data_IF_326024043491
#
_entry.id   IF_326024043491
#
_cell.length_a   1.000
_cell.length_b   1.000
_cell.length_c   1.000
_cell.angle_alpha   90.00
_cell.angle_beta   90.00
_cell.angle_gamma   90.00
#
_symmetry.space_group_name_H-M   'P 1'
#
loop_
_entity.id
_entity.type
_entity.pdbx_description
1 polymer ?
#
# COMPACT_ATOMS: atom_id res chain seq x y z
N UNK A 1 -58.25 49.41 -9.04
CA UNK A 1 -57.71 48.58 -9.44
C UNK A 1 -56.18 48.48 -8.60
N UNK A 2 -55.99 48.17 -7.16
CA UNK A 2 -54.90 47.57 -6.42
C UNK A 2 -53.61 46.76 -7.41
N UNK A 3 -52.50 47.12 -7.53
CA UNK A 3 -51.67 46.32 -8.04
C UNK A 3 -51.12 44.92 -6.77
N UNK A 4 -51.49 44.07 -7.28
CA UNK A 4 -50.69 43.04 -6.01
C UNK A 4 -49.24 42.58 -6.49
N UNK A 5 -48.23 43.37 -5.62
CA UNK A 5 -46.82 43.08 -5.88
C UNK A 5 -46.57 41.46 -5.07
N UNK A 6 -46.07 41.00 -5.71
CA UNK A 6 -46.17 39.53 -5.28
C UNK A 6 -44.57 39.72 -5.09
N UNK A 7 -44.38 39.88 -3.90
CA UNK A 7 -42.81 39.74 -3.06
C UNK A 7 -42.37 38.29 -3.21
N UNK A 8 -41.78 37.68 -4.48
CA UNK A 8 -40.51 36.66 -4.19
C UNK A 8 -39.32 36.93 -3.42
N UNK A 9 -39.82 36.69 -2.61
CA UNK A 9 -38.65 36.31 -1.18
C UNK A 9 -37.71 35.13 -1.57
N UNK A 10 -36.50 35.09 -1.74
CA UNK A 10 -35.54 33.63 -2.00
C UNK A 10 -36.10 33.32 -0.63
N UNK A 11 -36.42 32.37 -1.10
CA UNK A 11 -36.40 31.52 0.21
C UNK A 11 -34.77 30.65 0.63
N UNK A 12 -34.17 31.91 1.56
CA UNK A 12 -32.99 31.29 2.04
C UNK A 12 -32.80 29.90 2.76
N UNK A 13 -32.62 28.70 1.93
CA UNK A 13 -32.73 27.54 2.84
C UNK A 13 -31.07 27.64 3.32
N UNK A 14 -31.71 27.84 4.56
CA UNK A 14 -30.68 27.47 6.00
C UNK A 14 -30.04 26.26 5.63
N UNK A 15 -28.73 25.91 6.28
CA UNK A 15 -28.23 25.12 5.91
C UNK A 15 -28.60 23.82 7.46
N UNK A 16 -28.96 22.74 7.31
CA UNK A 16 -29.11 22.11 8.57
C UNK A 16 -28.01 21.47 9.00
N UNK A 17 -28.24 22.05 10.23
CA UNK A 17 -26.79 21.19 10.87
C UNK A 17 -27.18 19.89 12.47
N UNK A 18 -26.31 19.09 11.83
CA UNK A 18 -26.65 17.63 12.08
C UNK A 18 -25.39 17.51 13.67
N UNK A 19 -26.08 17.14 14.80
CA UNK A 19 -24.77 16.79 15.69
C UNK A 19 -23.94 15.90 15.67
N UNK A 20 -24.14 14.96 14.26
CA UNK A 20 -23.05 14.26 14.24
C UNK A 20 -21.49 14.70 14.50
N UNK A 21 -20.49 14.40 15.09
CA UNK A 21 -18.69 14.51 14.86
C UNK A 21 -18.18 13.63 14.33
N UNK A 22 -17.73 13.61 12.94
CA UNK A 22 -16.43 12.79 12.83
C UNK A 22 -15.66 12.54 13.68
N UNK A 23 -15.24 11.47 13.95
CA UNK A 23 -14.32 10.82 14.96
C UNK A 23 -13.27 9.46 13.93
N UNK A 24 -12.32 9.52 14.59
CA UNK A 24 -11.44 8.83 14.33
C UNK A 24 -11.68 7.06 14.39
N UNK A 25 -11.20 6.31 13.87
CA UNK A 25 -11.90 4.71 13.75
C UNK A 25 -11.45 4.06 15.09
N UNK A 26 -12.27 3.92 16.46
CA UNK A 26 -11.88 3.28 17.31
C UNK A 26 -12.22 1.57 16.82
N UNK A 27 -13.05 1.14 16.36
CA UNK A 27 -14.02 -0.39 16.12
C UNK A 27 -14.10 -0.68 14.44
N UNK A 28 -13.30 -1.78 14.33
CA UNK A 28 -11.96 -2.32 14.62
C UNK A 28 -10.97 -1.24 14.84
N UNK A 29 -9.86 -1.94 15.89
CA UNK A 29 -8.77 -1.65 15.85
C UNK A 29 -7.79 -1.27 14.81
N UNK A 30 -7.88 -0.37 14.39
CA UNK A 30 -6.73 -0.29 13.12
C UNK A 30 -5.36 0.18 13.40
N UNK A 31 -4.37 -0.82 12.63
CA UNK A 31 -3.15 -0.25 13.06
C UNK A 31 -3.05 0.78 12.21
N UNK A 32 -2.34 1.89 12.05
CA UNK A 32 -1.99 2.92 11.05
C UNK A 32 -3.35 3.80 11.26
N UNK A 33 -4.21 4.02 12.09
CA UNK A 33 -5.42 4.77 12.14
C UNK A 33 -4.57 6.44 12.09
N UNK A 34 -3.61 6.32 12.39
CA UNK A 34 -3.06 7.41 11.85
C UNK A 34 -1.38 7.07 11.46
N UNK A 35 -1.45 7.93 10.50
CA UNK A 35 0.18 7.80 9.58
C UNK A 35 0.63 9.32 9.73
N UNK A 36 2.15 8.95 8.54
CA UNK A 36 2.50 10.77 8.89
C UNK A 36 1.67 11.38 7.84
N UNK A 37 0.86 10.73 7.32
CA UNK A 37 -0.23 11.67 5.93
C UNK A 37 -1.49 11.44 5.83
N UNK A 38 -1.92 10.23 6.49
CA UNK A 38 -2.84 9.78 6.23
C UNK A 38 -3.71 9.56 7.60
N UNK A 39 -5.11 9.76 8.11
CA UNK A 39 -5.53 9.19 9.04
C UNK A 39 -7.12 8.48 8.60
N UNK A 40 -8.03 8.04 9.64
CA UNK A 40 -8.76 6.73 9.70
C UNK A 40 -9.91 7.35 10.44
N UNK A 41 -11.11 8.18 9.40
CA UNK A 41 -12.16 8.01 9.96
C UNK A 41 -13.42 6.89 9.86
N UNK A 42 -14.46 6.49 11.24
CA UNK A 42 -15.80 6.23 10.81
C UNK A 42 -16.74 6.81 9.74
N UNK A 43 -16.95 5.90 8.94
CA UNK A 43 -18.10 6.21 7.28
C UNK A 43 -19.43 7.44 8.48
N UNK A 44 -19.46 8.12 7.76
CA UNK A 44 -21.19 8.82 8.39
C UNK A 44 -22.32 8.19 7.92
N UNK A 45 -22.53 6.85 8.20
CA UNK A 45 -23.67 5.91 8.27
C UNK A 45 -24.37 6.66 8.85
N UNK A 46 -25.58 6.51 8.66
CA UNK A 46 -26.90 6.27 9.55
C UNK A 46 -27.02 8.20 9.69
N UNK A 47 -26.46 8.73 8.95
CA UNK A 47 -26.20 10.53 9.70
C UNK A 47 -27.29 11.25 8.59
N UNK A 48 -26.96 11.16 7.40
CA UNK A 48 -27.68 12.02 6.02
C UNK A 48 -28.93 10.69 5.48
N UNK A 49 -29.88 10.28 6.36
CA UNK A 49 -31.10 9.86 5.87
C UNK A 49 -32.21 10.46 5.63
N UNK A 50 -31.97 11.41 5.78
CA UNK A 50 -33.12 13.18 5.18
C UNK A 50 -32.95 13.76 3.66
N UNK A 51 -31.46 13.13 3.16
CA UNK A 51 -30.47 13.62 2.12
C UNK A 51 -30.05 12.88 1.10
N UNK A 52 -31.33 11.70 0.55
CA UNK A 52 -30.99 10.74 -0.18
C UNK A 52 -30.27 11.10 -1.37
N UNK A 53 -30.88 12.28 -2.13
CA UNK A 53 -30.40 13.00 -3.48
C UNK A 53 -28.89 13.63 -3.28
N UNK A 54 -28.46 13.87 -2.16
CA UNK A 54 -27.41 14.77 -1.74
C UNK A 54 -26.00 14.14 -1.87
N UNK A 55 -25.05 14.53 -2.34
CA UNK A 55 -23.81 13.99 -2.51
C UNK A 55 -22.61 14.33 -1.07
N UNK A 56 -22.50 13.63 -0.89
CA UNK A 56 -21.75 14.00 1.22
C UNK A 56 -19.78 14.15 0.48
N UNK A 57 -19.73 14.89 1.06
CA UNK A 57 -18.25 15.81 0.74
C UNK A 57 -17.33 15.60 1.87
N UNK A 58 -16.37 15.22 2.43
CA UNK A 58 -15.37 15.56 3.42
C UNK A 58 -14.81 16.69 3.21
N UNK A 59 -14.98 18.41 3.99
CA UNK A 59 -14.06 19.01 4.59
C UNK A 59 -12.81 18.38 5.26
N UNK A 60 -11.49 18.89 4.54
CA UNK A 60 -10.42 18.75 5.55
C UNK A 60 -9.71 20.29 5.67
N UNK A 61 -9.90 20.33 6.65
CA UNK A 61 -9.09 21.74 7.17
C UNK A 61 -8.15 21.88 8.18
N UNK A 62 -7.23 23.18 8.22
CA UNK A 62 -6.30 23.43 9.34
C UNK A 62 -7.09 23.93 10.72
N UNK A 63 -6.91 23.31 12.23
CA UNK A 63 -7.35 23.76 12.95
C UNK A 63 -8.22 24.98 13.17
N UNK A 64 -7.26 25.71 13.20
CA UNK A 64 -7.16 27.25 12.99
C UNK A 64 -8.22 27.82 12.03
N UNK A 65 -8.05 27.07 10.55
CA UNK A 65 -9.11 27.63 10.08
C UNK A 65 -10.42 27.06 9.62
N UNK A 66 -10.42 26.09 10.59
CA UNK A 66 -11.86 25.21 10.78
C UNK A 66 -13.32 26.30 10.79
N UNK A 67 -13.10 26.99 11.65
CA UNK A 67 -14.49 28.27 12.56
C UNK A 67 -14.74 29.06 11.39
N UNK A 68 -13.64 29.58 10.23
CA UNK A 68 -14.05 30.58 9.58
C UNK A 68 -14.17 29.71 8.05
N UNK A 69 -14.14 28.44 7.77
CA UNK A 69 -14.32 27.62 6.96
C UNK A 69 -16.12 28.13 5.80
N UNK A 70 -16.07 28.79 4.63
CA UNK A 70 -17.19 29.11 3.89
C UNK A 70 -17.77 27.77 3.51
N UNK A 71 -18.74 27.49 4.09
CA UNK A 71 -19.54 26.46 3.43
C UNK A 71 -20.07 26.40 1.96
N UNK A 72 -20.23 27.74 1.04
CA UNK A 72 -20.88 27.15 0.29
C UNK A 72 -19.98 27.66 -0.80
N UNK A 73 -18.93 27.10 -0.56
CA UNK A 73 -17.84 27.15 -1.24
C UNK A 73 -18.01 25.94 -2.02
N UNK A 74 -18.08 26.14 -3.91
CA UNK A 74 -18.15 24.76 -4.23
C UNK A 74 -16.56 23.49 -4.00
N UNK A 75 -16.89 22.19 -4.39
CA UNK A 75 -16.19 21.22 -4.41
C UNK A 75 -15.25 21.26 -5.42
N UNK A 76 -13.33 21.46 -5.24
CA UNK A 76 -12.31 21.48 -6.53
C UNK A 76 -12.78 22.87 -6.78
N UNK A 77 -13.06 23.95 -6.08
CA UNK A 77 -12.98 25.27 -6.69
C UNK A 77 -11.18 26.08 -6.29
N UNK A 78 -11.40 26.91 -6.48
CA UNK A 78 -9.70 27.71 -6.39
C UNK A 78 -9.58 27.98 -4.54
N UNK A 79 -10.96 27.69 -4.00
CA UNK A 79 -10.58 28.02 -2.41
C UNK A 79 -10.44 26.76 -1.73
N UNK A 80 -11.30 25.36 -2.47
CA UNK A 80 -11.20 24.16 -1.77
C UNK A 80 -10.39 22.93 -2.42
N UNK A 81 -9.46 23.04 -3.82
CA UNK A 81 -8.88 22.84 -4.11
C UNK A 81 -8.05 21.81 -3.32
N UNK A 82 -7.39 20.68 -3.40
CA UNK A 82 -5.88 19.96 -2.49
C UNK A 82 -5.32 20.17 -2.89
N UNK A 83 -4.95 20.96 -4.18
CA UNK A 83 -3.17 21.04 -4.48
C UNK A 83 -2.97 22.36 -4.06
N UNK A 84 -3.61 23.15 -4.08
CA UNK A 84 -3.61 24.52 -3.05
C UNK A 84 -3.51 24.76 -1.37
N UNK A 85 -4.38 23.34 -1.06
CA UNK A 85 -3.78 23.40 0.58
C UNK A 85 -2.29 22.03 0.72
N UNK A 86 -1.49 23.05 1.97
CA UNK A 86 -2.75 23.91 2.98
C UNK A 86 -1.59 25.83 2.44
N UNK A 87 -1.19 25.28 1.26
CA UNK A 87 -0.15 26.84 1.00
C UNK A 87 -1.07 28.48 0.42
N UNK A 88 -2.18 27.76 0.13
CA UNK A 88 -2.73 28.81 -0.68
C UNK A 88 -4.31 29.36 0.40
N UNK A 89 -5.12 27.78 0.38
CA UNK A 89 -6.18 27.67 0.87
C UNK A 89 -6.12 26.84 2.19
N UNK A 90 -6.66 27.08 3.45
CA UNK A 90 -6.93 26.43 4.17
C UNK A 90 -7.52 25.09 5.27
N UNK A 91 -8.54 24.97 3.63
CA UNK A 91 -9.31 23.43 3.93
C UNK A 91 -9.16 23.05 2.55
N UNK A 92 -9.76 22.03 1.86
CA UNK A 92 -10.17 21.56 0.56
C UNK A 92 -11.45 20.41 1.02
N UNK A 93 -11.94 20.15 -0.16
CA UNK A 93 -13.24 19.05 -0.07
C UNK A 93 -12.33 17.74 -0.79
N UNK A 94 -13.37 16.60 -0.57
CA UNK A 94 -12.55 15.62 -1.44
C UNK A 94 -13.60 14.16 -0.70
N UNK A 95 -13.75 13.09 -1.21
CA UNK A 95 -14.27 11.99 -0.98
C UNK A 95 -16.02 12.20 -1.37
N UNK A 96 -15.83 12.30 -2.44
CA UNK A 96 -17.15 12.39 -2.73
C UNK A 96 -18.23 11.06 -3.18
N UNK A 97 -19.30 10.86 -2.09
CA UNK A 97 -19.62 9.62 -2.13
C UNK A 97 -20.98 10.32 -1.75
N UNK A 98 -22.07 9.04 -2.47
CA UNK A 98 -23.64 9.04 -2.22
C UNK A 98 -23.95 8.23 -0.71
N UNK A 99 -25.37 8.33 -0.52
CA UNK A 99 -25.91 8.10 0.84
C UNK A 99 -25.47 5.97 0.76
N UNK A 100 -25.69 5.39 -0.72
CA UNK A 100 -25.68 4.08 -1.19
C UNK A 100 -23.85 3.67 -0.94
N UNK A 101 -22.70 4.77 -1.05
CA UNK A 101 -21.67 4.51 -0.61
C UNK A 101 -22.14 3.78 0.85
N UNK A 102 -22.40 4.07 2.15
CA UNK A 102 -22.82 4.30 3.27
C UNK A 102 -23.97 3.83 3.74
N UNK A 103 -23.99 2.48 3.49
CA UNK A 103 -25.60 1.42 4.02
C UNK A 103 -25.38 1.51 5.17
N UNK A 104 -26.62 1.40 6.05
CA UNK A 104 -27.20 1.69 7.05
C UNK A 104 -28.22 0.26 7.44
N UNK A 105 -27.96 -0.47 8.25
CA UNK A 105 -26.77 -0.64 9.24
C UNK A 105 -25.55 -0.94 8.94
N UNK A 106 -24.16 -0.78 9.72
CA UNK A 106 -22.82 -0.99 9.67
C UNK A 106 -23.01 -2.33 9.21
N UNK A 107 -22.61 -3.38 8.32
CA UNK A 107 -22.38 -4.82 7.87
C UNK A 107 -21.64 -5.38 9.30
N UNK A 108 -21.75 -6.61 9.96
CA UNK A 108 -21.38 -6.53 10.90
C UNK A 108 -20.08 -7.52 10.69
N UNK A 109 -19.56 -7.66 9.72
CA UNK A 109 -18.17 -8.89 9.35
C UNK A 109 -17.21 -7.77 8.24
N UNK A 110 -17.62 -6.67 7.66
CA UNK A 110 -16.76 -5.63 6.90
C UNK A 110 -16.08 -4.82 7.92
N UNK A 111 -14.83 -4.57 7.79
CA UNK A 111 -13.99 -3.09 7.84
C UNK A 111 -14.71 -2.37 7.33
N UNK A 112 -15.49 -1.37 7.68
CA UNK A 112 -16.49 0.00 7.16
C UNK A 112 -15.89 1.03 7.53
N UNK A 113 -14.25 1.86 6.70
CA UNK A 113 -13.69 3.07 7.33
C UNK A 113 -13.81 4.13 5.89
N UNK A 114 -13.21 5.05 6.15
CA UNK A 114 -13.02 6.26 5.45
C UNK A 114 -11.56 6.84 5.55
N UNK A 115 -10.54 6.10 5.27
CA UNK A 115 -9.23 6.49 5.11
C UNK A 115 -9.08 8.13 4.55
N UNK A 116 -8.85 9.11 4.82
CA UNK A 116 -8.46 10.63 4.34
C UNK A 116 -6.67 10.30 4.01
N UNK A 117 -6.23 11.02 3.08
CA UNK A 117 -5.01 11.08 2.39
C UNK A 117 -4.11 9.86 1.84
N UNK A 118 -5.26 9.12 1.16
CA UNK A 118 -4.77 7.66 0.45
C UNK A 118 -4.32 7.55 -0.82
N UNK A 119 -5.24 8.97 -1.53
CA UNK A 119 -4.55 9.15 -3.16
C UNK A 119 -2.95 9.59 -3.31
N UNK A 120 -1.96 9.04 -2.95
CA UNK A 120 -1.04 9.05 -3.95
C UNK A 120 -1.29 9.75 -5.22
N UNK A 121 -1.72 8.77 -6.22
CA UNK A 121 -1.50 9.09 -7.44
C UNK A 121 -2.06 10.20 -8.13
N UNK A 122 -3.35 11.20 -7.62
CA UNK A 122 -3.07 12.13 -7.71
C UNK A 122 -2.85 13.68 -7.09
N UNK A 123 -1.78 13.14 -6.46
CA UNK A 123 -0.88 14.21 -5.31
C UNK A 123 -0.47 15.39 -6.22
N UNK A 124 -0.05 15.41 -7.31
CA UNK A 124 0.43 16.63 -8.56
C UNK A 124 -0.31 16.79 -9.68
N UNK A 125 -1.50 15.75 -9.29
CA UNK A 125 -2.66 16.43 -10.75
C UNK A 125 -3.55 17.38 -10.45
N UNK A 126 -3.21 18.44 -11.08
CA UNK A 126 -3.91 19.92 -10.86
C UNK A 126 -4.79 19.39 -11.91
N UNK A 127 -5.71 18.36 -12.98
CA UNK A 127 -7.09 18.18 -13.50
C UNK A 127 -7.72 17.41 -12.38
N UNK A 128 -7.33 16.89 -11.16
CA UNK A 128 -7.83 16.08 -10.22
C UNK A 128 -7.84 17.67 -8.99
N UNK A 129 -9.13 18.54 -8.53
CA UNK A 129 -8.80 19.54 -7.74
C UNK A 129 -9.66 18.79 -6.50
N UNK A 130 -10.51 17.93 -6.37
CA UNK A 130 -10.85 16.95 -5.04
C UNK A 130 -10.51 15.77 -4.55
N UNK A 131 -8.69 15.78 -4.63
CA UNK A 131 -8.02 14.58 -4.80
C UNK A 131 -7.98 14.28 -2.81
N UNK A 132 -7.96 12.78 -2.83
CA UNK A 132 -7.86 12.70 -1.52
C UNK A 132 -6.66 12.43 -1.33
N UNK A 133 -5.60 13.28 -1.69
CA UNK A 133 -4.42 13.48 -1.42
C UNK A 133 -3.21 13.33 -0.35
N UNK A 134 -2.35 13.21 0.04
CA UNK A 134 -1.79 12.66 1.13
C UNK A 134 -1.73 14.14 2.24
N UNK A 135 -1.89 13.88 3.42
CA UNK A 135 -1.91 15.05 4.16
C UNK A 135 -0.06 15.68 3.99
N UNK A 136 0.05 16.69 4.38
CA UNK A 136 1.39 17.55 4.13
C UNK A 136 2.22 17.77 5.23
N UNK A 137 1.75 17.44 6.24
CA UNK A 137 2.58 17.25 7.53
C UNK A 137 1.71 17.19 8.87
N UNK A 138 2.32 17.42 10.08
CA UNK A 138 1.26 16.71 11.07
C UNK A 138 -0.17 17.04 11.89
N UNK A 139 0.14 18.19 11.21
CA UNK A 139 -1.73 18.70 11.54
C UNK A 139 -1.05 19.92 12.44
N UNK A 140 -2.19 20.11 13.82
CA UNK A 140 -3.48 19.55 13.63
C UNK A 140 -4.63 19.81 12.79
N UNK A 141 -5.55 19.12 12.49
CA UNK A 141 -6.49 19.02 11.44
C UNK A 141 -7.95 18.75 11.99
N UNK A 142 -8.55 19.19 11.31
CA UNK A 142 -10.17 18.95 11.58
C UNK A 142 -11.14 18.61 10.26
N UNK A 143 -12.32 18.14 10.43
CA UNK A 143 -12.90 17.45 9.24
C UNK A 143 -14.38 17.67 9.87
N UNK A 144 -14.86 17.76 8.73
CA UNK A 144 -16.50 17.88 8.96
C UNK A 144 -17.70 17.18 7.68
N UNK A 145 -18.42 16.69 7.60
CA UNK A 145 -18.91 16.37 6.54
C UNK A 145 -20.05 17.56 5.54
N UNK A 146 -20.27 17.77 4.49
CA UNK A 146 -21.57 18.41 4.27
C UNK A 146 -22.12 17.29 2.91
N UNK A 147 -23.53 17.50 3.36
CA UNK A 147 -24.37 17.38 1.91
C UNK A 147 -25.08 18.45 0.88
N UNK A 148 -23.99 18.17 -0.09
CA UNK A 148 -24.64 18.91 -1.39
C UNK A 148 -25.79 18.49 -2.38
N UNK A 149 -26.81 18.90 -2.29
CA UNK A 149 -27.72 19.07 -3.99
C UNK A 149 -27.15 19.87 -4.99
N UNK A 150 -26.19 19.42 -5.37
CA UNK A 150 -25.47 19.60 -6.82
C UNK A 150 -24.71 20.41 -6.02
N UNK A 151 -24.46 21.97 -6.50
CA UNK A 151 -23.20 22.76 -5.95
C UNK A 151 -23.77 23.34 -3.97
N UNK A 152 -24.89 23.28 -4.08
CA UNK A 152 -25.65 23.91 -3.21
C UNK A 152 -25.73 23.19 -1.39
N UNK A 153 -25.19 23.51 -0.25
CA UNK A 153 -24.93 22.94 0.92
C UNK A 153 -26.06 22.41 1.26
N UNK A 154 -26.79 21.91 1.78
CA UNK A 154 -28.16 21.39 2.05
C UNK A 154 -28.33 21.01 3.41
N UNK A 155 -27.06 20.49 3.91
CA UNK A 155 -26.69 20.25 5.35
C UNK A 155 -25.15 19.79 6.04
N UNK A 156 -25.01 20.29 7.10
CA UNK A 156 -23.63 20.01 7.70
C UNK A 156 -23.52 19.36 9.16
N UNK A 157 -22.27 18.50 9.45
CA UNK A 157 -21.63 18.26 10.38
C UNK A 157 -21.13 19.18 11.50
N UNK A 158 -21.24 18.42 12.68
CA UNK A 158 -20.02 19.47 13.75
C UNK A 158 -18.98 19.14 13.21
N UNK A 159 -17.96 20.13 14.01
CA UNK A 159 -16.37 19.63 13.82
C UNK A 159 -15.92 18.46 14.27
N UNK A 160 -15.11 17.53 14.00
CA UNK A 160 -14.34 16.57 14.82
C UNK A 160 -13.51 17.29 15.68
N UNK A 161 -12.77 17.10 16.65
CA UNK A 161 -11.93 16.59 17.61
C UNK A 161 -11.05 17.38 16.59
N UNK A 162 -9.81 17.58 17.25
CA UNK A 162 -8.08 18.05 16.19
C UNK A 162 -7.61 16.87 16.24
N UNK A 163 -7.48 16.63 15.06
CA UNK A 163 -6.59 15.63 14.88
C UNK A 163 -5.07 15.37 14.29
N UNK A 164 -4.30 14.80 14.90
CA UNK A 164 -2.51 14.64 15.00
C UNK A 164 -2.31 13.42 14.05
N UNK A 165 -1.47 14.11 13.33
CA UNK A 165 -0.64 12.51 12.13
C UNK A 165 0.71 12.34 12.85
N UNK A 166 1.36 11.73 12.72
CA UNK A 166 2.51 11.41 13.20
C UNK A 166 4.07 11.92 13.01
N UNK A 167 4.33 12.11 13.55
CA UNK A 167 5.90 13.06 13.14
C UNK A 167 6.57 11.81 12.39
N UNK A 168 7.19 11.57 10.97
CA UNK A 168 8.53 10.55 10.47
C UNK A 168 9.11 11.19 11.22
N UNK A 169 10.46 10.05 11.41
CA UNK A 169 11.60 10.32 11.80
C UNK A 169 12.12 10.83 10.33
N UNK A 170 13.34 11.82 10.36
CA UNK A 170 14.05 12.14 9.27
C UNK A 170 15.02 10.64 8.91
N UNK A 171 14.91 10.34 7.21
CA UNK A 171 16.41 9.51 7.19
C UNK A 171 17.65 9.61 7.88
N UNK A 172 17.77 10.64 7.74
CA UNK A 172 19.61 11.03 8.02
C UNK A 172 19.54 10.55 9.81
N UNK A 173 18.44 10.29 11.17
CA UNK A 173 18.32 9.86 12.50
C UNK A 173 17.81 8.66 12.12
N UNK A 174 17.71 7.70 10.76
CA UNK A 174 17.77 6.29 11.49
C UNK A 174 19.74 6.41 11.23
N UNK A 175 19.09 5.32 11.97
CA UNK A 175 20.77 4.74 12.64
C UNK A 175 20.71 3.46 11.67
N UNK A 176 21.46 3.86 11.01
CA UNK A 176 21.91 2.47 10.01
C UNK A 176 23.08 1.12 10.78
N UNK A 177 23.56 1.99 11.65
CA UNK A 177 24.66 1.11 12.66
C UNK A 177 23.61 -0.32 13.19
N UNK A 178 22.58 -0.41 12.77
CA UNK A 178 21.65 -1.75 12.99
C UNK A 178 22.60 -2.96 12.50
N UNK A 179 22.92 -2.63 11.52
CA UNK A 179 23.80 -3.61 10.31
C UNK A 179 25.27 -4.34 11.25
N UNK A 180 24.94 -4.44 12.87
CA UNK A 180 25.42 -5.20 13.70
C UNK A 180 24.70 -6.48 13.70
N UNK A 181 25.37 -7.58 12.20
CA UNK A 181 25.25 -8.77 12.50
C UNK A 181 25.37 -9.35 13.93
N UNK A 182 24.39 -9.87 14.34
CA UNK A 182 24.02 -10.34 15.21
C UNK A 182 25.41 -11.19 15.98
N UNK A 183 26.42 -11.23 16.55
CA UNK A 183 27.07 -12.12 16.86
C UNK A 183 26.41 -13.30 16.42
N UNK A 184 25.50 -13.90 17.16
CA UNK A 184 24.49 -14.97 16.99
C UNK A 184 24.41 -15.48 15.87
N UNK A 185 23.88 -14.54 14.71
CA UNK A 185 23.93 -14.89 13.29
C UNK A 185 25.68 -15.17 12.94
N UNK A 186 26.28 -14.96 13.33
CA UNK A 186 27.79 -15.03 12.34
C UNK A 186 28.35 -16.40 13.12
N UNK A 187 27.81 -16.56 14.28
CA UNK A 187 28.31 -17.50 15.28
C UNK A 187 27.47 -19.35 14.63
N UNK A 188 26.14 -18.82 14.22
CA UNK A 188 25.26 -19.75 14.01
C UNK A 188 25.53 -20.06 12.02
N UNK A 189 26.26 -18.64 11.73
CA UNK A 189 26.34 -19.17 10.26
C UNK A 189 27.72 -20.09 10.10
N UNK A 190 28.86 -19.44 10.72
CA UNK A 190 30.01 -20.56 10.72
C UNK A 190 29.96 -21.98 11.48
N UNK A 191 29.09 -21.75 12.66
CA UNK A 191 29.17 -23.41 12.79
C UNK A 191 28.00 -24.37 11.81
N UNK A 192 27.14 -23.86 11.16
CA UNK A 192 26.41 -24.64 10.40
C UNK A 192 27.54 -25.14 9.01
N UNK A 193 27.94 -23.87 8.65
CA UNK A 193 29.23 -24.06 7.73
C UNK A 193 30.16 -25.34 7.66
N UNK A 194 30.80 -25.19 9.41
CA UNK A 194 31.44 -26.44 9.66
C UNK A 194 30.99 -27.66 9.84
N UNK A 195 30.07 -27.52 10.32
CA UNK A 195 29.19 -28.76 10.87
C UNK A 195 28.54 -29.48 9.05
N UNK A 196 28.53 -28.48 8.32
CA UNK A 196 28.10 -28.90 6.61
C UNK A 196 28.70 -29.81 5.95
N UNK A 197 30.00 -29.09 6.00
CA UNK A 197 31.78 -29.60 5.58
C UNK A 197 31.95 -30.64 6.08
N UNK A 198 31.66 -30.75 7.42
CA UNK A 198 32.58 -32.08 7.97
C UNK A 198 31.74 -33.19 7.67
N UNK A 199 30.13 -32.84 7.19
CA UNK A 199 29.19 -34.06 7.34
C UNK A 199 29.47 -34.44 5.34
N UNK A 200 29.81 -33.31 4.81
CA UNK A 200 30.13 -33.84 3.08
C UNK A 200 31.09 -34.38 3.18
N UNK A 201 32.17 -34.18 4.10
CA UNK A 201 33.96 -34.76 4.17
C UNK A 201 33.53 -36.14 4.57
N UNK A 202 32.56 -36.20 5.23
CA UNK A 202 32.35 -37.56 5.93
C UNK A 202 31.31 -38.75 4.80
N UNK A 203 30.95 -37.99 4.19
CA UNK A 203 29.77 -38.80 2.58
C UNK A 203 30.89 -39.26 1.61
N UNK A 204 31.83 -38.02 1.28
CA UNK A 204 32.91 -38.35 0.51
C UNK A 204 33.77 -39.53 0.97
N UNK A 205 33.69 -39.66 2.40
CA UNK A 205 34.66 -40.83 2.62
C UNK A 205 34.13 -41.96 2.78
N UNK A 206 32.54 -42.23 3.00
CA UNK A 206 31.99 -43.31 3.12
C UNK A 206 31.64 -43.74 1.63
N UNK A 207 31.74 -43.13 0.42
CA UNK A 207 31.96 -43.08 -0.79
C UNK A 207 32.88 -43.56 -1.41
N UNK A 208 33.98 -43.32 -0.70
CA UNK A 208 35.73 -43.90 -1.28
C UNK A 208 36.01 -45.00 -0.61
N UNK A 209 35.46 -45.49 0.65
CA UNK A 209 35.76 -46.65 1.57
C UNK A 209 34.84 -47.23 1.21
N UNK A 210 33.36 -47.07 0.73
CA UNK A 210 32.28 -48.16 0.44
C UNK A 210 32.87 -48.66 -0.85
N UNK A 211 33.28 -47.72 -1.70
CA UNK A 211 33.94 -47.89 -3.29
C UNK A 211 34.99 -49.29 -3.13
N UNK A 212 35.69 -49.20 -2.53
CA UNK A 212 36.65 -49.99 -2.13
C UNK A 212 36.58 -51.32 -0.92
N UNK A 213 35.49 -51.36 0.02
CA UNK A 213 34.86 -52.39 0.57
C UNK A 213 33.95 -52.77 0.34
N UNK A 214 32.97 -52.72 -0.84
CA UNK A 214 31.79 -52.88 -1.38
C UNK A 214 32.12 -53.22 -2.60
N UNK A 215 33.47 -53.53 -2.56
CA UNK A 215 33.79 -54.04 -4.33
C UNK A 215 34.40 -55.67 -3.95
N UNK A 216 33.78 -56.17 -3.13
CA UNK A 216 33.68 -57.58 -2.83
C UNK A 216 32.74 -57.93 -2.87
N UNK A 217 31.62 -58.16 -3.45
CA UNK A 217 30.22 -58.94 -4.35
C UNK A 217 30.62 -59.24 -5.87
N UNK A 218 31.32 -60.40 -5.89
CA UNK A 218 31.57 -60.79 -7.33
C UNK A 218 30.09 -61.22 -7.94
N UNK A 219 29.92 -60.44 -8.90
CA UNK A 219 29.66 -60.27 -10.13
C UNK A 219 29.25 -59.49 -11.37
N UNK A 220 30.39 -59.34 -12.37
CA UNK A 220 29.53 -58.93 -13.95
C UNK A 220 31.26 -58.97 -14.51
N UNK A 221 30.95 -60.36 -15.28
CA UNK A 221 30.95 -60.80 -16.54
C UNK A 221 32.26 -60.03 -17.07
N UNK A 222 33.99 -60.20 -17.24
CA UNK A 222 34.14 -60.38 -18.53
C UNK A 222 33.49 -59.70 -20.12
N UNK A 223 34.73 -58.53 -20.53
CA UNK A 223 34.34 -58.49 -21.90
C UNK A 223 34.88 -59.51 -23.01
N UNK A 224 33.91 -60.43 -23.59
CA UNK A 224 34.70 -61.70 -24.49
C UNK A 224 35.70 -60.85 -25.64
N UNK A 225 36.91 -61.15 -25.49
CA UNK A 225 37.82 -60.82 -26.46
C UNK A 225 37.10 -61.26 -27.90
N UNK A 226 36.51 -60.06 -29.00
CA UNK A 226 36.16 -60.72 -30.10
C UNK A 226 37.46 -61.14 -30.99
N UNK A 227 37.58 -61.82 -31.21
CA UNK A 227 38.67 -62.34 -32.16
C UNK A 227 38.71 -61.79 -33.80
N UNK A 228 39.40 -61.08 -34.20
CA UNK A 228 39.68 -60.14 -35.34
C UNK A 228 40.31 -61.68 -36.09
N UNK A 229 39.82 -61.86 -37.56
CA UNK A 229 40.47 -62.96 -38.52
C UNK A 229 41.64 -61.73 -39.45
N UNK A 230 42.77 -62.26 -39.24
CA UNK A 230 43.38 -61.62 -39.92
C UNK A 230 43.54 -62.37 -41.52
N UNK A 231 43.67 -61.46 -42.73
CA UNK A 231 43.44 -61.80 -44.15
C UNK A 231 45.20 -61.71 -44.24
N UNK A 232 45.48 -62.83 -44.70
CA UNK A 232 46.85 -62.84 -45.34
C UNK A 232 47.18 -62.16 -47.19
N UNK A 233 47.87 -61.68 -47.33
CA UNK A 233 48.38 -61.01 -48.25
C UNK A 233 49.08 -61.31 -49.16
N UNK A 234 49.47 -62.10 -50.04
CA UNK A 234 50.08 -62.70 -50.88
C UNK A 234 51.53 -62.04 -51.53
N UNK A 235 52.62 -62.06 -51.99
CA UNK A 235 53.66 -61.57 -51.88
C UNK A 235 53.64 -61.45 -53.53
N UNK A 236 53.81 -59.56 -54.02
CA UNK A 236 54.46 -59.68 -55.41
C UNK A 236 55.98 -59.50 -55.35
N UNK A 237 56.29 -59.62 -55.99
CA UNK A 237 58.17 -59.82 -56.33
C UNK A 237 58.56 -59.07 -56.80
N UNK A 238 60.18 -58.39 -56.35
CA UNK A 238 60.82 -57.33 -57.15
C UNK A 238 61.17 -56.21 -57.03
N UNK A 239 62.73 -55.99 -56.48
CA UNK A 239 63.46 -56.74 -56.56
C UNK A 239 64.89 -55.51 -56.15
N UNK A 240 66.02 -56.45 -55.83
CA UNK A 240 67.06 -55.58 -54.82
C UNK A 240 68.13 -55.16 -54.95
N UNK A 241 68.16 -54.13 -53.91
CA UNK A 241 69.89 -53.96 -53.75
C UNK A 241 70.79 -52.45 -54.54
N UNK A 242 71.17 -51.81 -53.82
CA UNK A 242 72.46 -51.62 -53.34
C UNK A 242 72.58 -50.56 -52.50
N UNK A 243 73.63 -50.83 -51.16
CA UNK A 243 74.17 -50.46 -50.33
C UNK A 243 75.31 -48.76 -50.80
N UNK A 244 75.25 -47.96 -50.09
CA UNK A 244 76.96 -47.94 -49.70
C UNK A 244 76.34 -46.87 -48.18
#
# INVERSE_FOLDING_TARGET
MFPLLLLLVPAAHAIAKLSYKPALTQKPRLEGTTTASTFVLDQPRCIFGSYDTSDIWLVVALDKAAFTFNNTAAPGTNETAFQRFPKSVSAYMTLNATLANYPCPKPAEDITVLRVGSETSCARDETRPTCNGPLPGPGPYRVKFLALQGSEPVAETEWSAPIMLRTAKPASSISTTDSRHSAGMIAITTILSILFAILLAGLVAMLVFCSDSCGDSSSFSKPESVTVRRYNTHHVYDQPAARL
#
